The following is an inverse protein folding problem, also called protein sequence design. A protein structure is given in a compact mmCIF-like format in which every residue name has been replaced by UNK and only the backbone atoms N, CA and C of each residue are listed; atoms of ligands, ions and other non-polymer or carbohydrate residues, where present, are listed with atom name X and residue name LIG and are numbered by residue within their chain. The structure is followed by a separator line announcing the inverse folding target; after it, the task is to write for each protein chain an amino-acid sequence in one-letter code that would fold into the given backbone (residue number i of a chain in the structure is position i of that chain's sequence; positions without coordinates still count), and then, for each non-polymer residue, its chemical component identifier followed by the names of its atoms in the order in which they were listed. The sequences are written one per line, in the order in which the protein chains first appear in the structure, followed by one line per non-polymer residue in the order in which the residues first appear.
data_IF_295013334929
#
_entry.id   IF_295013334929
#
_cell.length_a   1.000
_cell.length_b   1.000
_cell.length_c   1.000
_cell.angle_alpha   90.00
_cell.angle_beta   90.00
_cell.angle_gamma   90.00
#
_symmetry.space_group_name_H-M   'P 1'
#
loop_
_entity.id
_entity.type
_entity.pdbx_description
1 polymer ?
#
# COMPACT_ATOMS: atom_id res chain seq x y z
N UNK A 1 -3.50 23.61 15.18
CA UNK A 1 -3.12 22.49 16.51
C UNK A 1 -2.99 21.20 15.24
N UNK A 2 -1.56 21.25 14.61
CA UNK A 2 -1.23 20.40 13.64
C UNK A 2 -1.38 18.65 14.33
N UNK A 3 -2.22 17.97 13.72
CA UNK A 3 -2.81 16.91 14.06
C UNK A 3 -1.18 16.31 14.47
N UNK A 4 -0.72 15.59 15.50
CA UNK A 4 0.81 15.12 15.66
C UNK A 4 0.42 13.42 15.03
N UNK A 5 -0.57 12.89 14.57
CA UNK A 5 -0.60 11.66 14.31
C UNK A 5 0.20 11.49 12.47
N UNK A 6 0.28 12.02 12.09
CA UNK A 6 0.45 12.26 10.54
C UNK A 6 2.61 12.12 10.85
N UNK A 7 3.01 12.52 11.36
CA UNK A 7 4.35 12.46 11.83
C UNK A 7 4.83 11.09 11.86
N UNK A 8 4.32 9.86 11.79
CA UNK A 8 4.67 8.67 11.93
C UNK A 8 5.20 8.45 10.45
N UNK A 9 3.88 8.69 9.69
CA UNK A 9 3.91 7.75 8.22
C UNK A 9 5.02 7.98 7.62
N UNK A 10 5.29 9.83 7.25
CA UNK A 10 6.16 10.83 6.96
C UNK A 10 7.85 10.79 7.36
N UNK A 11 8.10 9.56 8.56
CA UNK A 11 9.04 9.17 9.19
C UNK A 11 9.51 7.65 8.13
N UNK A 12 8.26 6.90 8.05
CA UNK A 12 8.55 5.66 7.86
C UNK A 12 8.57 5.81 6.04
N UNK A 13 7.94 6.71 5.63
CA UNK A 13 7.89 7.04 4.23
C UNK A 13 9.74 7.48 3.79
N UNK A 14 10.01 8.69 4.91
CA UNK A 14 11.14 8.87 4.64
C UNK A 14 12.47 7.82 4.91
N UNK A 15 12.52 7.48 6.11
CA UNK A 15 13.10 5.74 5.84
C UNK A 15 13.18 4.98 4.91
N UNK A 16 12.11 4.95 4.00
CA UNK A 16 11.91 4.02 3.05
C UNK A 16 12.88 4.15 1.97
N UNK A 17 13.78 5.13 1.80
CA UNK A 17 14.98 6.15 0.68
C UNK A 17 15.55 4.94 1.10
N UNK A 18 15.82 4.35 2.02
CA UNK A 18 17.14 3.49 1.90
C UNK A 18 17.03 2.56 1.31
N UNK A 19 15.67 1.78 1.05
CA UNK A 19 15.69 0.43 0.80
C UNK A 19 15.29 0.24 -0.54
N UNK A 20 14.95 0.76 -1.52
CA UNK A 20 14.51 0.42 -2.80
C UNK A 20 15.44 -0.53 -3.56
N UNK A 21 17.15 -0.39 -2.90
CA UNK A 21 17.85 -1.14 -4.28
C UNK A 21 17.96 -2.50 -4.28
N UNK A 22 16.92 -3.65 -3.19
CA UNK A 22 17.12 -4.80 -2.46
C UNK A 22 15.72 -5.38 -3.34
N UNK A 23 14.80 -5.30 -3.78
CA UNK A 23 13.63 -6.57 -4.41
C UNK A 23 13.44 -7.17 -5.00
N UNK A 24 14.01 -7.41 -5.98
CA UNK A 24 14.15 -7.93 -7.46
C UNK A 24 14.13 -9.32 -6.85
N UNK A 25 13.52 -10.42 -6.88
CA UNK A 25 13.00 -11.76 -6.76
C UNK A 25 13.04 -12.28 -5.40
N UNK A 26 11.51 -12.16 -5.49
CA UNK A 26 10.81 -13.73 -4.78
C UNK A 26 9.68 -14.09 -5.38
N UNK A 27 9.19 -14.43 -6.18
CA UNK A 27 7.83 -15.59 -6.96
C UNK A 27 8.53 -16.27 -6.99
N UNK A 28 7.78 -17.53 -5.81
CA UNK A 28 7.70 -18.70 -5.95
C UNK A 28 6.81 -18.96 -7.03
N UNK A 29 7.13 -19.71 -8.00
CA UNK A 29 6.22 -20.21 -9.08
C UNK A 29 5.66 -21.27 -8.77
N UNK A 30 4.85 -21.39 -9.29
CA UNK A 30 3.50 -22.62 -8.41
C UNK A 30 4.25 -23.79 -8.52
N UNK A 31 4.22 -24.64 -7.58
CA UNK A 31 4.53 -26.29 -7.44
C UNK A 31 3.56 -26.73 -6.06
N UNK A 32 2.99 -27.15 -6.33
CA UNK A 32 2.05 -28.38 -5.25
C UNK A 32 1.92 -27.87 -3.93
N UNK A 33 0.24 -27.89 -3.06
CA UNK A 33 -0.27 -27.27 -1.84
C UNK A 33 0.52 -28.68 -1.03
N UNK A 34 1.43 -28.28 -0.72
CA UNK A 34 1.63 -28.79 1.21
C UNK A 34 0.72 -27.70 1.74
N UNK A 35 0.04 -28.09 2.96
CA UNK A 35 -0.70 -27.54 3.45
C UNK A 35 0.28 -27.14 4.80
N UNK A 36 1.25 -26.62 4.34
CA UNK A 36 2.78 -26.41 5.57
C UNK A 36 2.15 -25.50 6.80
N UNK A 37 1.45 -25.72 7.66
CA UNK A 37 1.38 -24.88 8.77
C UNK A 37 1.93 -23.79 8.89
N UNK A 38 1.27 -22.84 8.54
CA UNK A 38 2.18 -21.33 8.41
C UNK A 38 2.41 -21.43 10.12
N UNK A 39 3.48 -21.10 10.47
CA UNK A 39 4.36 -20.65 11.59
C UNK A 39 4.13 -19.41 12.03
N UNK A 40 3.93 -18.42 13.18
CA UNK A 40 4.24 -17.37 13.66
C UNK A 40 5.26 -16.34 12.96
N UNK A 41 6.32 -17.04 13.01
CA UNK A 41 7.37 -16.19 12.21
C UNK A 41 7.09 -16.13 10.47
N UNK A 42 6.29 -17.01 9.52
CA UNK A 42 5.81 -16.86 8.20
C UNK A 42 4.66 -15.74 8.39
N UNK A 43 4.33 -15.70 9.47
CA UNK A 43 2.65 -14.68 9.29
C UNK A 43 3.00 -13.50 9.47
N UNK A 44 4.06 -12.87 10.34
CA UNK A 44 5.13 -11.98 10.66
C UNK A 44 5.71 -11.54 9.03
N UNK A 45 6.66 -12.49 8.10
CA UNK A 45 7.21 -11.93 7.47
C UNK A 45 6.19 -12.30 6.30
N UNK A 46 5.11 -13.04 5.84
CA UNK A 46 4.06 -12.31 5.02
C UNK A 46 3.20 -10.71 5.09
N UNK A 47 2.96 -10.60 6.12
CA UNK A 47 3.15 -9.12 6.82
C UNK A 47 3.79 -8.31 6.85
N UNK A 48 4.82 -8.35 6.85
CA UNK A 48 6.26 -7.81 6.25
C UNK A 48 6.75 -6.89 4.83
N UNK A 49 6.47 -8.07 4.30
CA UNK A 49 6.40 -8.07 2.85
C UNK A 49 5.49 -7.47 2.16
N UNK A 50 4.04 -7.51 2.69
CA UNK A 50 2.61 -6.97 2.13
C UNK A 50 2.65 -5.60 2.27
N UNK A 51 3.70 -5.21 3.68
CA UNK A 51 4.01 -3.89 3.83
C UNK A 51 5.22 -2.91 3.27
N UNK A 52 5.98 -3.63 2.88
CA UNK A 52 7.18 -2.92 2.30
C UNK A 52 7.10 -2.52 1.24
N UNK A 53 6.66 -3.75 0.42
CA UNK A 53 5.99 -3.64 -1.53
C UNK A 53 4.61 -2.62 -1.44
N UNK A 54 3.67 -2.45 -0.22
CA UNK A 54 2.64 -1.55 -0.41
C UNK A 54 3.18 -0.14 -0.20
N UNK A 55 4.37 0.21 0.85
CA UNK A 55 5.07 1.12 0.84
C UNK A 55 5.68 1.76 0.13
N UNK A 56 6.27 0.81 -0.59
CA UNK A 56 7.03 1.24 -1.79
C UNK A 56 5.70 1.33 -3.08
N UNK A 57 5.19 0.90 -3.60
CA UNK A 57 3.69 1.68 -4.52
C UNK A 57 3.61 2.82 -4.07
N UNK A 58 3.02 2.75 -2.78
CA UNK A 58 2.81 4.28 -2.75
C UNK A 58 3.57 5.36 -2.73
N UNK A 59 4.69 4.97 -2.67
CA UNK A 59 6.13 6.27 -2.53
C UNK A 59 5.90 6.40 -3.66
N UNK A 60 5.79 5.50 -5.12
CA UNK A 60 6.47 5.74 -6.52
C UNK A 60 4.94 6.34 -6.97
N UNK A 61 3.78 6.36 -6.44
CA UNK A 61 2.98 6.83 -6.86
C UNK A 61 2.39 8.43 -6.70
N UNK A 62 3.27 8.60 -5.18
CA UNK A 62 2.62 9.96 -4.75
C UNK A 62 3.99 10.66 -5.44
N UNK A 63 4.96 10.30 -5.52
CA UNK A 63 6.19 10.92 -6.39
C UNK A 63 6.08 11.08 -7.79
N UNK A 64 5.44 9.99 -8.30
CA UNK A 64 4.98 10.33 -9.83
C UNK A 64 3.08 11.69 -9.98
N UNK A 65 2.70 11.33 -9.50
CA UNK A 65 1.08 12.33 -9.06
C UNK A 65 1.96 13.83 -8.97
N UNK A 66 2.44 13.88 -8.08
CA UNK A 66 3.55 14.95 -7.91
C UNK A 66 3.96 15.55 -8.87
N UNK A 67 5.16 14.97 -10.26
CA UNK A 67 5.26 15.39 -11.19
C UNK A 67 4.53 15.48 -12.27
N UNK A 68 3.66 14.81 -12.27
CA UNK A 68 2.35 14.92 -12.86
C UNK A 68 1.45 16.12 -13.12
N UNK A 69 1.62 16.58 -12.15
CA UNK A 69 0.69 17.96 -11.39
C UNK A 69 1.76 19.17 -11.77
N UNK A 70 3.17 18.94 -11.36
CA UNK A 70 4.34 20.10 -12.18
C UNK A 70 3.99 19.27 -13.66
N UNK A 71 3.48 18.78 -14.58
CA UNK A 71 3.32 19.13 -16.35
C UNK A 71 4.66 17.72 -16.38
N UNK A 72 5.99 17.51 -15.67
CA UNK A 72 7.06 16.18 -15.75
C UNK A 72 6.67 14.73 -16.15
N UNK A 73 5.28 14.28 -16.28
CA UNK A 73 4.48 13.11 -16.29
C UNK A 73 3.43 13.21 -16.91
N UNK A 74 3.13 12.65 -17.92
CA UNK A 74 1.86 12.94 -18.95
C UNK A 74 0.59 12.31 -18.17
N UNK A 75 -0.51 12.52 -18.61
CA UNK A 75 -1.61 11.88 -17.63
C UNK A 75 -2.05 10.13 -18.14
N UNK A 76 -1.32 9.90 -19.35
CA UNK A 76 -1.34 8.94 -19.88
C UNK A 76 -0.66 7.66 -18.71
N UNK A 77 0.50 8.29 -19.05
CA UNK A 77 1.57 7.65 -17.97
C UNK A 77 1.07 7.90 -16.72
N UNK A 78 0.48 8.50 -16.07
CA UNK A 78 -0.09 8.76 -14.54
C UNK A 78 -1.10 7.44 -14.22
N UNK A 79 -1.93 7.70 -15.39
CA UNK A 79 -2.88 6.17 -15.73
C UNK A 79 -2.60 5.19 -15.40
N UNK A 80 -1.17 5.16 -16.22
CA UNK A 80 -0.55 3.36 -16.31
C UNK A 80 -0.43 3.23 -14.94
N UNK A 81 0.15 4.07 -14.59
CA UNK A 81 0.87 3.69 -13.01
C UNK A 81 -0.17 3.24 -12.30
N UNK A 82 -1.24 3.65 -11.97
CA UNK A 82 -2.31 3.82 -11.65
C UNK A 82 -2.94 2.51 -11.77
N UNK A 83 -3.04 2.20 -12.85
CA UNK A 83 -3.86 0.83 -13.28
C UNK A 83 -3.04 -0.29 -12.67
N UNK A 84 -1.37 -0.23 -12.79
CA UNK A 84 -0.17 -1.29 -12.35
C UNK A 84 -0.61 -1.37 -10.96
N UNK A 85 -0.98 -0.14 -10.48
CA UNK A 85 -0.71 -0.45 -8.33
C UNK A 85 -1.81 -0.91 -8.14
N UNK A 86 -3.30 -0.37 -9.23
CA UNK A 86 -4.50 -1.31 -8.88
C UNK A 86 -4.03 -2.65 -8.78
N UNK A 87 -3.58 -3.52 -10.09
CA UNK A 87 -2.98 -4.77 -10.33
C UNK A 87 -2.45 -4.91 -8.74
N UNK A 88 -1.45 -4.34 -8.32
CA UNK A 88 -0.08 -4.55 -7.28
C UNK A 88 -1.02 -4.68 -5.90
N UNK A 89 -2.36 -4.08 -5.87
CA UNK A 89 -3.40 -3.87 -4.73
C UNK A 89 -3.88 -5.28 -4.53
N UNK A 90 -4.34 -5.67 -5.57
CA UNK A 90 -4.98 -6.93 -5.92
C UNK A 90 -4.15 -8.28 -5.51
N UNK A 91 -3.19 -8.36 -5.87
CA UNK A 91 -1.90 -9.12 -5.54
C UNK A 91 -1.59 -8.96 -3.80
N UNK A 92 -1.39 -8.15 -3.47
CA UNK A 92 -0.99 -7.89 -1.82
C UNK A 92 -2.33 -8.44 -0.93
N UNK A 93 -3.33 -8.17 -1.31
CA UNK A 93 -4.88 -8.56 -0.80
C UNK A 93 -4.81 -10.10 -0.79
N UNK A 94 -4.67 -10.73 -2.21
CA UNK A 94 -5.03 -12.10 -1.97
C UNK A 94 -3.42 -12.89 -1.26
N UNK A 95 -2.24 -12.48 -1.22
CA UNK A 95 -1.40 -13.07 -0.38
C UNK A 95 -1.70 -12.97 1.06
N UNK A 96 -2.36 -11.78 1.48
CA UNK A 96 -2.77 -12.26 2.71
C UNK A 96 -4.18 -12.88 3.14
N UNK A 97 -5.16 -12.99 1.89
CA UNK A 97 -6.36 -14.08 2.11
C UNK A 97 -5.88 -15.15 1.84
N UNK A 98 -4.93 -15.53 1.20
CA UNK A 98 -4.67 -17.15 0.78
C UNK A 98 -3.46 -17.30 2.29
N UNK A 99 -2.62 -16.74 2.84
CA UNK A 99 -1.86 -17.07 3.89
C UNK A 99 -2.79 -17.35 5.12
N UNK A 100 -4.26 -17.45 5.16
CA UNK A 100 -5.20 -18.25 6.14
C UNK A 100 -5.15 -17.70 7.57
N UNK A 101 -4.90 -16.66 7.92
CA UNK A 101 -3.67 -16.08 9.21
C UNK A 101 -4.63 -16.97 10.30
N UNK A 102 -4.11 -17.41 11.88
CA UNK A 102 -4.23 -17.81 12.77
C UNK A 102 -4.98 -16.71 13.59
N UNK A 103 -5.86 -17.20 14.71
CA UNK A 103 -6.55 -15.72 15.52
C UNK A 103 -6.33 -14.72 15.88
N UNK A 104 -5.19 -14.70 16.47
CA UNK A 104 -4.23 -13.63 16.76
C UNK A 104 -3.79 -13.01 15.73
N UNK A 105 -3.33 -13.11 14.54
CA UNK A 105 -3.26 -12.25 13.17
C UNK A 105 -4.08 -11.87 12.47
N UNK A 106 -5.08 -12.67 12.90
CA UNK A 106 -7.08 -12.04 11.78
C UNK A 106 -6.85 -10.83 12.21
N UNK A 107 -6.36 -10.12 13.07
CA UNK A 107 -7.01 -8.68 13.20
C UNK A 107 -6.32 -7.71 12.42
N UNK A 108 -4.92 -8.17 12.48
CA UNK A 108 -3.77 -7.62 11.73
C UNK A 108 -4.20 -7.65 9.94
N UNK A 109 -3.76 -8.83 9.30
CA UNK A 109 -4.63 -8.95 7.97
C UNK A 109 -5.91 -8.39 7.55
N UNK A 110 -6.97 -8.56 8.42
CA UNK A 110 -8.20 -7.77 7.64
C UNK A 110 -7.87 -6.05 8.23
N UNK A 111 -7.35 -5.48 8.82
CA UNK A 111 -6.90 -4.30 8.85
C UNK A 111 -6.22 -3.96 7.95
N UNK A 112 -5.25 -4.14 7.04
CA UNK A 112 -4.07 -4.37 6.22
C UNK A 112 -5.39 -4.52 5.33
N UNK A 113 -5.87 -5.40 4.80
CA UNK A 113 -6.40 -5.71 3.52
C UNK A 113 -7.67 -4.54 3.76
N UNK A 114 -8.29 -3.89 4.75
CA UNK A 114 -8.62 -2.67 4.96
C UNK A 114 -7.52 -1.12 3.88
N UNK A 115 -6.52 -1.31 4.87
CA UNK A 115 -6.08 -0.03 3.99
C UNK A 115 -5.38 -0.28 2.91
N UNK A 116 -5.23 -1.61 2.35
CA UNK A 116 -4.81 -1.41 0.49
C UNK A 116 -6.51 -1.26 0.03
N UNK A 117 -7.74 -1.63 0.45
CA UNK A 117 -9.01 -1.16 -0.35
C UNK A 117 -9.12 0.12 -0.10
N UNK A 118 -8.73 0.99 1.13
CA UNK A 118 -8.73 2.24 1.10
C UNK A 118 -7.47 2.76 -0.13
N UNK A 119 -6.34 2.10 0.17
CA UNK A 119 -5.78 3.06 -1.10
C UNK A 119 -6.17 2.58 -1.83
N UNK A 120 -6.69 1.39 -2.66
CA UNK A 120 -7.32 1.38 -3.99
C UNK A 120 -8.84 2.39 -4.10
N UNK A 121 -9.07 2.82 -3.39
CA UNK A 121 -10.15 3.69 -3.50
C UNK A 121 -9.14 5.51 -3.78
N UNK A 122 -8.60 5.90 -3.06
CA UNK A 122 -7.46 7.02 -2.75
C UNK A 122 -6.75 7.13 -4.61
N UNK A 123 -6.58 5.96 -5.24
CA UNK A 123 -5.92 5.96 -6.40
C UNK A 123 -6.78 6.33 -7.76
N UNK A 124 -8.47 5.86 -6.96
CA UNK A 124 -9.19 5.69 -7.71
C UNK A 124 -9.43 7.59 -7.91
N UNK A 125 -9.59 8.39 -6.74
CA UNK A 125 -9.34 9.60 -6.91
C UNK A 125 -8.63 10.40 -7.30
N UNK A 126 -7.34 9.72 -7.32
CA UNK A 126 -5.98 10.43 -7.96
C UNK A 126 -6.03 10.40 -9.39
N UNK A 127 -6.97 8.92 -10.02
CA UNK A 127 -7.61 8.70 -11.59
C UNK A 127 -8.19 9.77 -11.94
N UNK A 128 -9.18 9.78 -11.37
CA UNK A 128 -10.26 10.95 -11.51
C UNK A 128 -9.96 12.67 -11.90
N UNK A 129 -9.06 13.02 -10.81
CA UNK A 129 -8.10 14.31 -11.28
C UNK A 129 -7.70 14.27 -12.27
N UNK A 130 -7.11 13.59 -12.54
CA UNK A 130 -5.71 12.82 -13.67
C UNK A 130 -6.88 13.02 -15.04
N UNK A 131 -7.73 12.36 -15.33
CA UNK A 131 -8.80 12.40 -16.12
C UNK A 131 -9.32 13.46 -16.53
N UNK A 132 -9.29 14.25 -15.27
CA UNK A 132 -10.22 15.88 -15.60
C UNK A 132 -9.13 16.82 -16.03
N UNK A 133 -7.89 16.44 -15.43
CA UNK A 133 -6.50 17.54 -15.95
C UNK A 133 -6.37 18.25 -14.84
N UNK A 134 -7.14 18.18 -13.41
CA UNK A 134 -7.54 18.61 -12.31
C UNK A 134 -6.31 18.83 -11.38
N UNK A 135 -5.28 19.83 -11.94
CA UNK A 135 -3.68 20.01 -10.75
C UNK A 135 -4.20 20.82 -9.67
N UNK A 136 -5.61 21.18 -9.33
CA UNK A 136 -5.65 22.21 -7.99
C UNK A 136 -5.57 21.08 -6.92
N UNK A 137 -5.23 21.64 -5.73
CA UNK A 137 -4.93 20.66 -4.50
C UNK A 137 -5.20 19.57 -4.28
N UNK A 138 -4.90 19.18 -3.48
CA UNK A 138 -5.66 18.03 -3.13
C UNK A 138 -6.77 17.30 -2.02
N UNK A 139 -7.61 18.78 -1.87
CA UNK A 139 -8.40 18.56 -1.03
C UNK A 139 -10.12 17.27 -1.14
N UNK A 140 -9.79 17.95 -2.45
CA UNK A 140 -10.73 16.37 -3.15
C UNK A 140 -10.42 14.25 -2.62
N UNK A 141 -9.28 14.51 -2.29
CA UNK A 141 -8.45 13.34 -2.43
C UNK A 141 -8.14 13.05 -0.66
N UNK A 142 -7.54 14.36 -0.28
CA UNK A 142 -7.24 14.27 1.13
C UNK A 142 -8.02 13.18 2.28
N UNK A 143 -9.22 13.57 2.50
CA UNK A 143 -10.07 12.29 3.19
C UNK A 143 -9.89 10.71 3.18
N UNK A 144 -9.59 10.92 1.72
CA UNK A 144 -9.20 9.18 1.65
C UNK A 144 -7.83 8.96 1.79
N UNK A 145 -6.94 9.71 1.70
CA UNK A 145 -5.39 9.74 2.23
C UNK A 145 -5.20 9.47 3.78
N UNK A 146 -6.00 10.23 4.62
CA UNK A 146 -5.87 10.26 5.98
C UNK A 146 -6.73 8.76 5.82
N UNK A 147 -7.56 8.69 5.76
CA UNK A 147 -8.39 7.04 6.01
C UNK A 147 -7.57 5.98 5.89
N UNK A 148 -6.65 6.03 4.86
CA UNK A 148 -5.60 4.85 4.40
C UNK A 148 -4.99 4.94 5.14
N UNK A 149 -3.77 6.00 5.67
CA UNK A 149 -2.94 5.72 6.58
C UNK A 149 -3.28 5.64 7.91
N UNK A 150 -4.56 5.72 8.04
CA UNK A 150 -5.48 5.42 9.51
C UNK A 150 -5.30 3.75 9.41
N UNK A 151 -5.74 3.10 8.35
CA UNK A 151 -6.31 1.73 8.18
C UNK A 151 -4.77 1.35 8.33
N UNK A 152 -3.74 2.05 7.92
CA UNK A 152 -2.84 1.05 7.84
C UNK A 152 -1.67 1.13 9.19
N UNK A 153 -1.76 2.24 10.27
CA UNK A 153 -1.73 2.15 11.56
C UNK A 153 -2.67 1.47 12.61
N UNK A 154 -3.81 1.23 12.25
CA UNK A 154 -4.57 0.36 13.18
C UNK A 154 -4.38 -1.10 12.66
N UNK A 155 -3.48 -1.49 11.44
CA UNK A 155 -3.13 -3.23 10.99
C UNK A 155 -2.01 -3.10 11.31
N UNK A 156 -0.86 -1.99 11.74
CA UNK A 156 -0.10 -2.62 12.64
C UNK A 156 0.51 -2.47 13.96
N UNK A 157 -0.87 -1.58 14.33
CA UNK A 157 -0.66 -1.79 16.03
C UNK A 157 -1.72 -3.02 16.43
N UNK A 158 -2.36 -3.78 15.80
CA UNK A 158 -3.03 -5.12 15.98
C UNK A 158 -1.87 -6.20 15.61
N UNK A 159 -0.91 -6.13 15.32
CA UNK A 159 0.14 -6.94 14.79
C UNK A 159 0.53 -8.06 16.82
N UNK A 160 0.53 -8.65 16.70
CA UNK A 160 0.57 -9.90 17.86
C UNK A 160 2.22 -9.72 18.25
N UNK A 161 2.62 -9.64 19.22
CA UNK A 161 3.51 -9.31 19.88
C UNK A 161 4.32 -10.81 20.62
#
# INVERSE_FOLDING_TARGET
MASKKGIAITAAIAAGIIGASFLIWLIPQEDGVNVRQITPPQHQAIFQEVYSQHTGLALDIESKYDLWKRGSVSSDTMSSAISDAKTNIGNLRKSLVDAKPPEDWQQSYNSYIAALDTFGQYLDGIKSKVQAEDKSDDSAIDGLKQKWEADIDSAIKSVPV
#
